data_IF_361609579887
#
_entry.id   IF_361609579887
#
_cell.length_a   1.000
_cell.length_b   1.000
_cell.length_c   1.000
_cell.angle_alpha   90.00
_cell.angle_beta   90.00
_cell.angle_gamma   90.00
#
_symmetry.space_group_name_H-M   'P 1'
#
loop_
_entity.id
_entity.type
_entity.pdbx_description
1 polymer ?
#
# COMPACT_ATOMS: atom_id res chain seq x y z
N UNK A 1 0.90 17.44 5.28
CA UNK A 1 0.80 18.06 3.58
C UNK A 1 1.87 16.34 3.13
N UNK A 2 1.10 15.76 2.11
CA UNK A 2 1.53 14.40 1.87
C UNK A 2 2.97 14.05 1.15
N UNK A 3 3.75 15.27 1.36
CA UNK A 3 5.04 15.19 -0.02
C UNK A 3 6.01 14.62 1.07
N UNK A 4 5.65 14.47 2.54
CA UNK A 4 6.81 13.56 3.25
C UNK A 4 6.30 11.92 3.47
N UNK A 5 5.81 11.41 2.85
CA UNK A 5 5.91 9.92 2.90
C UNK A 5 6.78 9.61 1.55
N UNK A 6 7.07 8.37 2.42
CA UNK A 6 8.46 7.64 1.51
C UNK A 6 7.52 6.22 1.18
N UNK A 7 7.51 5.77 -0.02
CA UNK A 7 7.06 4.45 -0.26
C UNK A 7 8.05 3.47 -0.97
N UNK A 8 8.19 2.55 -0.84
CA UNK A 8 9.19 1.72 -1.19
C UNK A 8 8.28 0.16 -1.31
N UNK A 9 8.92 -0.50 -2.38
CA UNK A 9 8.53 -1.54 -3.14
C UNK A 9 9.68 -3.02 -3.61
N UNK A 10 10.03 -4.12 -2.63
CA UNK A 10 10.39 -4.61 -3.20
C UNK A 10 10.28 -5.43 -4.69
N UNK A 11 11.33 -5.32 -5.90
CA UNK A 11 11.46 -5.40 -6.88
C UNK A 11 12.05 -6.95 -6.94
N UNK A 12 12.28 -7.59 -6.07
CA UNK A 12 13.16 -9.01 -6.28
C UNK A 12 12.84 -9.60 -5.28
N UNK A 13 11.37 -9.67 -5.19
CA UNK A 13 10.24 -11.00 -3.64
C UNK A 13 11.27 -12.13 -4.04
N UNK A 14 11.67 -12.69 -2.68
CA UNK A 14 12.13 -13.70 -2.89
C UNK A 14 13.49 -14.22 -3.09
N UNK A 15 14.15 -12.87 -3.46
CA UNK A 15 15.74 -12.87 -3.18
C UNK A 15 16.26 -12.89 -2.09
N UNK A 16 17.41 -13.29 -1.80
CA UNK A 16 18.41 -13.26 -0.94
C UNK A 16 18.86 -11.91 -0.26
N UNK A 17 18.69 -11.20 -1.34
CA UNK A 17 18.62 -9.32 -0.63
C UNK A 17 17.45 -9.14 -1.54
N UNK A 18 17.10 -8.01 -0.51
CA UNK A 18 16.21 -7.28 -1.80
C UNK A 18 16.40 -6.44 -2.15
N UNK A 19 16.00 -6.18 -3.32
CA UNK A 19 16.25 -4.75 -4.31
C UNK A 19 14.54 -4.13 -3.99
N UNK A 20 15.33 -2.56 -3.14
CA UNK A 20 13.92 -1.75 -2.90
C UNK A 20 14.14 -0.65 -4.40
N UNK A 21 12.76 -0.32 -4.25
CA UNK A 21 12.28 0.98 -5.48
C UNK A 21 11.63 1.69 -5.07
N UNK A 22 11.06 2.62 -4.90
CA UNK A 22 11.05 4.01 -4.71
C UNK A 22 9.28 4.40 -5.75
N UNK A 23 8.42 4.38 -4.88
CA UNK A 23 7.28 4.93 -5.19
C UNK A 23 7.03 6.06 -5.21
N UNK A 24 7.73 6.94 -6.81
CA UNK A 24 7.46 8.48 -6.70
C UNK A 24 6.97 8.87 -7.94
N UNK A 25 8.22 8.48 -8.67
CA UNK A 25 8.07 9.00 -10.00
C UNK A 25 6.74 8.57 -11.09
N UNK A 26 5.96 9.82 -11.51
CA UNK A 26 4.78 9.85 -12.12
C UNK A 26 3.48 9.92 -11.16
N UNK A 27 3.76 9.40 -10.12
CA UNK A 27 2.67 9.52 -8.92
C UNK A 27 2.18 10.87 -8.66
N UNK A 28 0.43 11.01 -8.64
CA UNK A 28 0.58 12.30 -8.05
C UNK A 28 -0.95 11.98 -7.16
N UNK A 29 -1.59 11.47 -6.40
CA UNK A 29 -2.12 10.80 -5.31
C UNK A 29 -1.51 9.72 -4.54
N UNK A 30 -2.13 9.45 -3.21
CA UNK A 30 -1.89 8.23 -2.62
C UNK A 30 -3.38 8.43 -2.15
N UNK A 31 -3.84 7.23 -1.36
CA UNK A 31 -5.03 7.21 -0.89
C UNK A 31 -4.65 5.99 0.68
N UNK A 32 -4.31 5.96 1.53
CA UNK A 32 -4.24 4.96 2.20
C UNK A 32 -5.72 5.19 2.89
N UNK A 33 -6.20 3.69 2.90
CA UNK A 33 -7.24 3.23 3.57
C UNK A 33 -7.19 1.71 4.49
N UNK A 34 -7.84 2.23 5.91
CA UNK A 34 -7.83 0.95 6.43
C UNK A 34 -8.95 -0.37 6.30
N UNK A 35 -9.25 -1.16 5.82
CA UNK A 35 -9.81 -1.82 5.54
C UNK A 35 -10.65 -2.75 6.55
N UNK A 36 -11.37 -2.05 7.30
CA UNK A 36 -11.94 -3.00 8.36
C UNK A 36 -13.34 -3.92 8.22
N UNK A 37 -13.39 -4.97 9.01
CA UNK A 37 -14.13 -6.19 9.10
C UNK A 37 -14.78 -5.97 10.06
N UNK A 38 -16.51 -5.98 10.13
CA UNK A 38 -16.34 -5.38 11.67
C UNK A 38 -17.98 -6.35 11.96
N UNK A 39 -18.13 -7.42 12.88
CA UNK A 39 -19.42 -7.96 13.22
C UNK A 39 -20.34 -7.13 14.16
N UNK A 40 -21.69 -7.10 13.86
CA UNK A 40 -22.32 -6.78 14.76
C UNK A 40 -23.32 -7.74 15.73
N UNK A 41 -23.19 -7.38 17.09
CA UNK A 41 -23.91 -8.97 18.02
C UNK A 41 -24.71 -8.15 18.57
N UNK A 42 -26.31 -8.97 18.32
CA UNK A 42 -26.88 -7.99 19.37
C UNK A 42 -27.38 -9.20 20.51
N UNK A 43 -26.89 -9.35 21.76
CA UNK A 43 -27.20 -9.69 23.12
C UNK A 43 -28.70 -9.93 23.64
N UNK A 44 -29.32 -10.40 23.80
CA UNK A 44 -30.51 -10.22 24.90
C UNK A 44 -30.78 -9.80 25.88
N UNK A 45 -29.54 -9.28 26.86
CA UNK A 45 -29.85 -8.27 27.92
C UNK A 45 -29.19 -7.23 27.72
N UNK A 46 -28.89 -7.23 25.82
CA UNK A 46 -28.07 -5.58 25.94
C UNK A 46 -29.51 -4.79 25.74
N UNK A 47 -30.44 -4.54 25.68
CA UNK A 47 -31.64 -3.92 25.85
C UNK A 47 -32.15 -3.23 24.94
N UNK A 48 -31.69 -4.36 23.68
CA UNK A 48 -31.73 -3.88 21.98
C UNK A 48 -30.31 -3.04 21.22
N UNK A 49 -29.84 -2.92 22.03
CA UNK A 49 -28.31 -2.45 21.61
C UNK A 49 -27.63 -3.57 21.19
N UNK A 50 -26.60 -3.15 19.80
CA UNK A 50 -25.68 -4.15 19.43
C UNK A 50 -24.24 -3.61 19.96
N UNK A 51 -23.30 -4.80 20.18
CA UNK A 51 -21.62 -4.70 20.71
C UNK A 51 -21.40 -4.73 18.88
N UNK A 52 -20.48 -3.90 18.61
CA UNK A 52 -19.55 -3.89 17.20
C UNK A 52 -18.03 -4.19 18.02
N UNK A 53 -17.60 -5.24 16.99
CA UNK A 53 -16.44 -5.53 17.39
C UNK A 53 -15.65 -5.60 15.64
N UNK A 54 -14.34 -5.07 16.02
CA UNK A 54 -13.89 -5.35 14.70
C UNK A 54 -12.75 -6.57 14.74
N UNK A 55 -13.49 -7.55 13.50
CA UNK A 55 -12.78 -8.95 13.38
C UNK A 55 -11.93 -8.93 12.30
N UNK A 56 -11.53 -8.24 11.73
CA UNK A 56 -10.01 -7.81 10.44
C UNK A 56 -9.92 -6.41 10.24
N UNK A 57 -8.74 -6.39 9.91
CA UNK A 57 -7.92 -4.73 9.27
C UNK A 57 -7.23 -4.90 8.46
N UNK A 58 -7.31 -4.57 7.43
CA UNK A 58 -6.21 -4.36 6.28
C UNK A 58 -5.35 -2.95 5.64
N UNK A 59 -4.50 -2.69 6.19
CA UNK A 59 -4.30 -1.35 5.66
C UNK A 59 -3.68 -1.19 4.25
N UNK A 60 -4.12 -0.56 3.21
CA UNK A 60 -3.70 -0.44 1.72
C UNK A 60 -3.70 1.02 1.51
N UNK A 61 -3.14 1.34 0.27
CA UNK A 61 -2.50 2.42 -0.43
C UNK A 61 -2.73 1.99 -1.65
N UNK A 62 -3.85 3.15 -2.01
CA UNK A 62 -3.83 3.46 -3.38
C UNK A 62 -3.13 4.63 -3.92
N UNK A 63 -2.77 3.72 -5.44
CA UNK A 63 -1.94 5.09 -5.86
C UNK A 63 -2.20 5.64 -7.57
N UNK A 64 -2.44 6.88 -7.52
CA UNK A 64 -2.73 7.02 -9.22
C UNK A 64 -1.63 8.23 -9.45
N UNK A 65 -1.52 7.90 -10.83
CA UNK A 65 -0.43 8.83 -11.74
C UNK A 65 -0.69 8.86 -13.21
N UNK A 66 0.37 8.73 -13.60
CA UNK A 66 0.96 8.83 -14.97
C UNK A 66 2.16 7.23 -15.38
N UNK A 67 1.93 6.92 -16.49
CA UNK A 67 2.81 6.00 -16.45
C UNK A 67 3.93 6.52 -16.93
N UNK A 68 5.26 5.83 -16.15
CA UNK A 68 6.77 6.50 -16.72
C UNK A 68 7.66 5.04 -16.68
N UNK A 69 7.71 4.47 -18.12
CA UNK A 69 8.17 3.63 -18.59
C UNK A 69 10.21 3.57 -18.16
N UNK A 70 10.79 2.71 -17.82
CA UNK A 70 11.99 2.53 -17.24
C UNK A 70 12.34 2.71 -15.59
N UNK A 71 11.25 3.52 -15.33
CA UNK A 71 11.14 3.29 -13.87
C UNK A 71 10.86 1.96 -13.08
N UNK A 72 12.02 1.40 -12.14
CA UNK A 72 12.26 0.04 -11.72
C UNK A 72 11.01 -0.21 -10.89
N UNK A 73 9.90 0.76 -10.17
CA UNK A 73 8.62 0.68 -9.25
C UNK A 73 7.94 0.40 -10.22
N UNK A 74 7.45 1.51 -10.79
CA UNK A 74 6.31 0.78 -12.30
C UNK A 74 6.62 -0.23 -12.63
N UNK A 75 8.14 -0.46 -13.53
CA UNK A 75 8.33 -1.58 -14.47
C UNK A 75 7.92 -2.61 -13.85
N UNK A 76 8.22 -2.60 -12.42
CA UNK A 76 7.84 -3.96 -11.47
C UNK A 76 6.22 -4.09 -11.44
N UNK A 77 5.50 -3.14 -10.73
CA UNK A 77 4.13 -3.28 -10.53
C UNK A 77 3.47 -3.49 -12.03
N UNK A 78 3.63 -3.13 -13.10
CA UNK A 78 2.98 -3.40 -14.19
C UNK A 78 3.85 -4.52 -14.92
N UNK A 79 3.77 -5.43 -14.76
CA UNK A 79 5.01 -6.44 -14.89
C UNK A 79 3.80 -7.19 -14.21
N UNK A 80 3.38 -7.48 -13.52
CA UNK A 80 2.05 -7.92 -12.78
C UNK A 80 0.24 -7.78 -13.03
N UNK A 81 0.56 -6.80 -13.98
CA UNK A 81 -1.44 -7.02 -14.16
C UNK A 81 -1.46 -8.30 -14.58
N UNK A 82 -1.00 -9.00 -15.67
CA UNK A 82 -1.69 -10.18 -15.85
C UNK A 82 -1.18 -11.44 -14.91
N UNK A 83 -0.31 -11.36 -14.03
CA UNK A 83 -0.20 -12.22 -12.68
C UNK A 83 -1.34 -12.23 -11.49
N UNK A 84 -1.37 -13.30 -11.27
CA UNK A 84 -2.61 -13.50 -10.02
C UNK A 84 -1.65 -14.40 -9.09
N UNK A 85 -2.53 -14.65 -7.79
CA UNK A 85 -2.14 -15.58 -6.53
C UNK A 85 -0.66 -15.03 -5.80
N UNK A 86 0.06 -15.82 -5.76
CA UNK A 86 1.40 -15.47 -5.18
C UNK A 86 2.48 -14.76 -5.74
N UNK A 87 2.54 -14.48 -7.38
CA UNK A 87 2.89 -13.89 -8.09
C UNK A 87 2.80 -12.42 -8.12
N UNK A 88 1.76 -11.81 -7.38
CA UNK A 88 1.20 -10.65 -7.10
C UNK A 88 1.80 -9.97 -5.45
N UNK A 89 2.45 -11.23 -4.88
CA UNK A 89 2.91 -11.26 -3.49
C UNK A 89 4.57 -10.05 -3.30
N UNK A 90 4.61 -9.10 -2.31
CA UNK A 90 5.88 -8.67 -2.34
C UNK A 90 5.81 -7.91 -0.99
N UNK A 91 7.13 -6.96 -0.93
CA UNK A 91 7.02 -6.70 0.23
C UNK A 91 7.07 -5.36 0.55
N UNK A 92 6.43 -4.52 0.83
CA UNK A 92 6.49 -2.86 1.26
C UNK A 92 6.64 -2.24 2.36
N UNK A 93 7.46 -0.80 2.03
CA UNK A 93 7.96 0.02 3.35
C UNK A 93 6.93 1.65 2.82
N UNK A 94 6.20 1.97 4.19
CA UNK A 94 5.90 2.68 4.26
C UNK A 94 7.13 4.25 5.19
N UNK A 95 7.97 5.02 4.78
CA UNK A 95 7.80 6.04 6.10
C UNK A 95 7.20 7.32 5.73
N UNK A 96 6.08 7.41 7.49
CA UNK A 96 5.41 7.99 7.89
C UNK A 96 6.50 9.86 7.64
N UNK A 97 5.95 11.13 7.11
CA UNK A 97 6.46 12.41 7.40
C UNK A 97 7.27 12.43 8.56
N UNK A 98 6.32 11.70 10.25
CA UNK A 98 7.17 12.10 11.50
C UNK A 98 8.43 11.31 11.53
N UNK A 99 8.64 10.07 10.29
CA UNK A 99 9.69 9.00 10.62
C UNK A 99 9.51 8.06 11.35
N UNK A 100 8.28 7.56 11.34
CA UNK A 100 7.56 6.23 11.66
C UNK A 100 7.10 5.18 10.66
N UNK A 101 7.40 4.20 11.00
CA UNK A 101 8.04 2.81 9.44
C UNK A 101 7.40 2.13 9.85
N UNK A 102 6.63 1.58 8.59
CA UNK A 102 5.88 0.27 8.42
C UNK A 102 6.51 -0.45 7.40
N UNK A 103 6.68 -1.67 7.82
CA UNK A 103 6.92 -2.84 6.91
C UNK A 103 6.06 -3.93 6.58
N UNK A 104 6.10 -4.39 5.57
CA UNK A 104 5.02 -5.81 6.20
C UNK A 104 5.45 -6.48 4.45
N UNK A 105 4.65 -7.89 4.41
CA UNK A 105 4.43 -8.57 3.19
C UNK A 105 3.33 -8.05 2.66
N UNK A 106 2.87 -8.10 1.25
CA UNK A 106 1.77 -6.87 0.60
C UNK A 106 1.64 -7.62 -0.93
N UNK A 107 0.27 -7.44 -0.89
CA UNK A 107 -0.62 -7.89 -2.32
C UNK A 107 -0.52 -6.32 -3.31
N UNK A 108 -0.05 -6.96 -4.32
CA UNK A 108 -0.80 -6.06 -5.54
C UNK A 108 -1.94 -5.81 -6.32
N UNK A 109 -2.94 -5.03 -6.18
CA UNK A 109 -4.65 -5.48 -6.22
C UNK A 109 -4.59 -4.45 -7.36
N UNK A 110 -5.69 -4.17 -7.74
CA UNK A 110 -6.68 -3.09 -8.88
C UNK A 110 -5.58 -2.52 -9.97
N UNK A 111 -4.91 -3.07 -10.08
CA UNK A 111 -3.66 -2.60 -11.33
C UNK A 111 -4.28 -2.10 -12.55
N UNK A 112 -4.60 -0.94 -13.09
CA UNK A 112 -5.02 -0.59 -14.23
C UNK A 112 -4.03 -0.09 -14.93
N UNK A 113 -3.48 -0.18 -16.12
CA UNK A 113 -2.78 -0.74 -17.47
C UNK A 113 -2.70 0.97 -17.64
N UNK A 114 -2.07 1.97 -18.66
CA UNK A 114 -1.59 3.39 -18.94
C UNK A 114 -3.30 3.04 -19.93
N UNK A 115 -4.44 3.94 -19.48
CA UNK A 115 -5.26 4.61 -20.41
C UNK A 115 -5.09 5.53 -20.70
N UNK A 116 -6.03 6.38 -21.60
CA UNK A 116 -6.58 7.80 -22.34
C UNK A 116 -6.55 7.99 -23.54
N UNK A 117 -6.39 9.49 -23.86
CA UNK A 117 -6.23 9.86 -25.39
C UNK A 117 -5.41 9.73 -25.42
N UNK A 118 -5.49 9.92 -26.91
CA UNK A 118 -3.79 9.93 -27.74
C UNK A 118 -2.57 10.58 -27.04
N UNK A 119 -3.38 12.03 -26.70
CA UNK A 119 -2.44 13.08 -26.99
C UNK A 119 -2.34 13.27 -25.04
N UNK A 120 -2.90 12.50 -24.33
CA UNK A 120 -2.68 12.23 -22.89
C UNK A 120 -1.64 11.47 -22.70
N UNK A 121 -1.43 11.72 -20.94
CA UNK A 121 -0.26 10.89 -20.36
C UNK A 121 -1.06 9.77 -19.87
N UNK A 122 -0.56 8.38 -20.15
CA UNK A 122 -1.30 7.21 -19.82
C UNK A 122 -1.59 7.16 -18.47
N UNK A 123 -2.63 7.16 -18.12
CA UNK A 123 -3.07 7.11 -16.40
C UNK A 123 -2.96 5.82 -16.43
N UNK A 124 -2.46 5.95 -14.57
CA UNK A 124 -2.49 4.33 -14.25
C UNK A 124 -2.93 4.61 -12.23
N UNK A 125 -3.21 3.63 -12.08
CA UNK A 125 -3.80 2.69 -10.67
C UNK A 125 -3.40 1.77 -10.74
N UNK A 126 -2.95 1.53 -9.13
CA UNK A 126 -2.73 0.48 -8.59
C UNK A 126 -2.92 0.40 -6.45
N UNK A 127 -3.74 -0.52 -6.73
CA UNK A 127 -3.46 -0.97 -4.74
C UNK A 127 -2.32 -1.63 -4.16
N UNK A 128 -1.39 -1.10 -3.14
CA UNK A 128 -0.86 -2.37 -2.66
C UNK A 128 -1.76 -2.39 -1.24
N UNK A 129 -1.77 -3.45 -0.70
CA UNK A 129 -2.32 -4.17 0.30
C UNK A 129 -1.42 -5.11 1.45
N UNK A 130 -1.19 -4.67 2.65
CA UNK A 130 -0.74 -5.49 3.73
C UNK A 130 -0.80 -6.65 3.92
N UNK A 131 -0.36 -8.00 3.70
CA UNK A 131 -0.77 -9.22 4.13
C UNK A 131 -0.87 -9.34 5.99
N UNK A 132 -1.76 -8.92 6.46
CA UNK A 132 -2.02 -8.95 7.98
C UNK A 132 -1.08 -7.54 8.32
N UNK A 133 -1.08 -7.68 9.94
CA UNK A 133 -0.26 -6.12 10.40
C UNK A 133 0.99 -6.02 10.35
N UNK A 134 1.12 -4.99 8.92
CA UNK A 134 3.05 -4.77 9.01
C UNK A 134 3.25 -4.33 10.66
N UNK A 135 4.85 -4.62 10.63
CA UNK A 135 5.71 -4.38 11.34
C UNK A 135 5.59 -2.96 11.26
N UNK A 136 5.68 -2.11 12.85
CA UNK A 136 5.43 -0.48 13.37
C UNK A 136 7.22 -0.27 13.72
N UNK A 137 7.75 0.55 13.47
CA UNK A 137 8.71 0.97 14.32
C UNK A 137 9.11 2.53 14.14
N UNK A 138 8.99 3.07 15.43
CA UNK A 138 8.38 4.35 16.03
C UNK A 138 9.84 5.57 15.01
N UNK A 139 9.89 6.92 14.91
CA UNK A 139 10.58 7.42 15.06
C UNK A 139 11.58 7.80 16.01
N UNK A 140 13.24 8.06 15.42
CA UNK A 140 13.86 8.57 16.43
C UNK A 140 13.48 9.64 17.42
N UNK A 141 12.89 9.36 18.83
CA UNK A 141 13.04 10.52 19.13
C UNK A 141 14.08 11.44 19.87
N UNK A 142 14.39 12.30 19.23
CA UNK A 142 15.73 13.17 19.57
C UNK A 142 15.61 13.66 20.75
N UNK A 143 16.19 12.98 21.99
CA UNK A 143 15.69 13.59 23.43
C UNK A 143 16.60 15.22 23.20
N UNK A 144 15.63 16.07 23.73
CA UNK A 144 16.22 17.47 23.79
C UNK A 144 16.92 17.46 24.98
N UNK A 145 18.32 17.75 24.42
CA UNK A 145 19.29 18.48 24.67
C UNK A 145 19.40 19.68 25.85
#
# INVERSE_FOLDING_TARGET
MNYGYIFEINITPGAETPTWARIAAGIKSVDPDNNEESEENAYYDGGGASERDIIGFMMSYGFEGHRKYGDAAQDFIFSKTHKVGPERKTDFKVTEPNGDKWEGRSTLSEIKSPGGDANSKGEIEFTISYDGVPAFTEAPSTPSA
#
